data_IF_840450118327
#
_entry.id   IF_840450118327
#
_cell.length_a   1.000
_cell.length_b   1.000
_cell.length_c   1.000
_cell.angle_alpha   90.00
_cell.angle_beta   90.00
_cell.angle_gamma   90.00
#
_symmetry.space_group_name_H-M   'P 1'
#
loop_
_entity.id
_entity.type
_entity.pdbx_description
1 polymer ?
#
# COMPACT_ATOMS: atom_id res chain seq x y z
N UNK A 1 21.77 -28.08 -30.02
CA UNK A 1 22.28 -27.99 -28.80
C UNK A 1 22.41 -26.87 -28.30
N UNK A 2 22.33 -25.72 -29.10
CA UNK A 2 22.20 -24.25 -28.63
C UNK A 2 21.03 -23.70 -28.03
N UNK A 3 20.25 -24.30 -28.73
CA UNK A 3 18.84 -23.84 -29.20
C UNK A 3 18.17 -24.57 -27.24
N UNK A 4 18.46 -25.59 -26.98
CA UNK A 4 18.17 -25.49 -25.66
C UNK A 4 18.90 -24.99 -24.06
N UNK A 5 20.17 -24.73 -24.77
CA UNK A 5 21.21 -24.18 -23.59
C UNK A 5 20.61 -22.59 -23.75
N UNK A 6 19.90 -22.08 -24.57
CA UNK A 6 19.28 -20.70 -24.32
C UNK A 6 18.02 -20.60 -24.04
N UNK A 7 17.19 -21.79 -23.96
CA UNK A 7 15.81 -22.23 -23.70
C UNK A 7 16.36 -22.22 -21.74
N UNK A 8 17.49 -22.73 -21.48
CA UNK A 8 17.99 -23.27 -19.94
C UNK A 8 18.31 -21.88 -19.02
N UNK A 9 19.18 -21.20 -19.68
CA UNK A 9 19.68 -19.72 -19.43
C UNK A 9 18.20 -18.63 -19.36
N UNK A 10 17.35 -18.18 -19.98
CA UNK A 10 16.37 -17.78 -20.37
C UNK A 10 15.29 -18.44 -19.20
N UNK A 11 15.08 -19.73 -18.90
CA UNK A 11 14.36 -19.86 -17.73
C UNK A 11 15.05 -19.66 -16.12
N UNK A 12 16.31 -19.90 -16.44
CA UNK A 12 17.26 -19.22 -14.64
C UNK A 12 17.27 -18.22 -14.75
N UNK A 13 17.41 -17.50 -15.69
CA UNK A 13 17.53 -15.66 -15.46
C UNK A 13 15.71 -15.11 -14.83
N UNK A 14 14.61 -15.63 -15.86
CA UNK A 14 13.68 -15.56 -15.33
C UNK A 14 13.04 -16.21 -13.62
N UNK A 15 13.54 -17.29 -13.17
CA UNK A 15 13.31 -17.46 -12.11
C UNK A 15 14.51 -17.11 -11.35
N UNK A 16 15.10 -16.18 -11.58
CA UNK A 16 15.65 -15.45 -10.20
C UNK A 16 15.26 -14.28 -10.27
N UNK A 17 14.09 -13.50 -11.13
CA UNK A 17 13.16 -12.08 -10.72
C UNK A 17 12.44 -12.67 -10.12
N UNK A 18 12.35 -11.57 -8.23
CA UNK A 18 10.78 -11.91 -7.93
C UNK A 18 9.25 -12.05 -7.98
N UNK A 19 9.31 -11.05 -9.19
CA UNK A 19 8.67 -11.03 -10.23
C UNK A 19 8.01 -12.87 -10.85
N UNK A 20 8.99 -13.62 -11.44
CA UNK A 20 9.12 -15.03 -11.87
C UNK A 20 8.52 -15.57 -10.75
N UNK A 21 9.35 -15.62 -9.78
CA UNK A 21 9.07 -16.46 -7.96
C UNK A 21 7.44 -16.49 -7.87
N UNK A 22 6.97 -15.35 -7.93
CA UNK A 22 5.67 -14.77 -7.37
C UNK A 22 4.37 -15.85 -8.35
N UNK A 23 4.79 -15.67 -9.68
CA UNK A 23 4.04 -15.94 -11.23
C UNK A 23 3.90 -17.87 -10.54
N UNK A 24 5.37 -18.07 -10.12
CA UNK A 24 4.89 -19.31 -10.25
C UNK A 24 4.50 -20.07 -8.89
N UNK A 25 4.38 -19.58 -7.88
CA UNK A 25 3.77 -19.94 -6.85
C UNK A 25 2.41 -19.55 -5.96
N UNK A 26 2.25 -18.55 -7.05
CA UNK A 26 0.53 -17.71 -6.73
C UNK A 26 -0.35 -17.79 -7.88
N UNK A 27 -0.08 -17.83 -9.15
CA UNK A 27 -0.95 -17.31 -9.92
C UNK A 27 -1.20 -15.68 -10.19
N UNK A 28 -1.41 -15.20 -11.42
CA UNK A 28 -1.63 -13.85 -11.48
C UNK A 28 -3.18 -13.94 -11.18
N UNK A 29 -3.43 -13.13 -9.89
CA UNK A 29 -4.71 -12.41 -9.67
C UNK A 29 -4.75 -11.48 -9.73
N UNK A 30 -4.12 -10.70 -9.43
CA UNK A 30 -4.47 -9.16 -10.18
C UNK A 30 -3.09 -8.97 -10.90
N UNK A 31 -3.38 -7.72 -11.79
CA UNK A 31 -2.16 -7.54 -12.86
C UNK A 31 -1.95 -5.97 -12.07
N UNK A 32 -1.04 -5.19 -12.23
CA UNK A 32 -0.86 -4.08 -12.47
C UNK A 32 -1.92 -3.34 -11.95
N UNK A 33 -1.60 -2.38 -10.97
CA UNK A 33 -2.47 -1.46 -10.67
C UNK A 33 -1.76 -0.17 -9.89
N UNK A 34 -2.98 0.72 -10.85
CA UNK A 34 -2.28 1.96 -10.24
C UNK A 34 -3.21 2.85 -8.90
N UNK A 35 -3.22 3.92 -8.08
CA UNK A 35 -3.14 3.98 -7.36
C UNK A 35 -2.77 6.02 -6.87
N UNK A 36 -3.62 6.86 -7.35
CA UNK A 36 -3.27 8.56 -6.86
C UNK A 36 -3.32 7.81 -5.13
N UNK A 37 -2.74 8.52 -4.71
CA UNK A 37 -2.00 9.20 -3.14
C UNK A 37 -1.77 10.00 -2.33
N UNK A 38 -1.88 10.32 -1.29
CA UNK A 38 -1.23 11.29 -0.47
C UNK A 38 -1.48 10.53 0.64
N UNK A 39 -0.26 10.67 1.76
CA UNK A 39 -0.06 10.87 2.76
C UNK A 39 0.29 12.25 3.45
N UNK A 40 -0.06 12.26 4.58
CA UNK A 40 0.08 13.21 5.47
C UNK A 40 -0.01 12.88 6.99
N UNK A 41 1.14 13.97 7.95
CA UNK A 41 0.94 13.82 9.28
C UNK A 41 0.17 14.76 9.72
N UNK A 42 -0.87 13.76 11.17
CA UNK A 42 -1.68 14.42 11.65
C UNK A 42 -1.40 14.02 13.26
N UNK A 43 -1.77 15.31 14.03
CA UNK A 43 -1.52 14.98 15.72
C UNK A 43 -2.89 14.60 16.37
N UNK A 44 -3.88 14.51 15.73
CA UNK A 44 -5.54 14.17 15.76
C UNK A 44 -6.23 13.80 14.61
N UNK A 45 -6.57 12.63 15.13
CA UNK A 45 -7.52 12.58 13.67
C UNK A 45 -9.01 12.72 13.83
N UNK A 46 -9.31 13.11 15.42
CA UNK A 46 -10.90 13.26 15.58
C UNK A 46 -11.22 14.37 14.63
N UNK A 47 -10.85 15.16 14.32
CA UNK A 47 -11.52 16.71 13.45
C UNK A 47 -11.48 15.84 12.23
N UNK A 48 -10.73 15.07 11.30
CA UNK A 48 -10.89 14.33 10.23
C UNK A 48 -11.86 13.31 10.18
N UNK A 49 -12.55 12.92 11.16
CA UNK A 49 -12.90 11.99 11.67
C UNK A 49 -14.64 12.88 11.67
N UNK A 50 -14.44 13.82 12.59
CA UNK A 50 -16.13 14.42 12.67
C UNK A 50 -15.93 15.36 10.76
N UNK A 51 -15.03 15.53 10.16
CA UNK A 51 -15.19 15.87 9.14
C UNK A 51 -15.92 14.92 8.14
N UNK A 52 -15.58 14.04 8.18
CA UNK A 52 -15.96 12.80 7.46
C UNK A 52 -17.10 12.19 7.21
N UNK A 53 -17.97 12.13 8.34
CA UNK A 53 -19.40 12.52 9.32
C UNK A 53 -20.64 13.39 8.67
N UNK A 54 -20.21 14.32 7.63
CA UNK A 54 -21.02 14.99 7.23
C UNK A 54 -20.70 15.60 5.54
N UNK A 55 -21.63 15.97 5.12
CA UNK A 55 -21.21 16.32 3.72
C UNK A 55 -20.37 17.61 3.46
N UNK A 56 -19.24 17.17 2.06
CA UNK A 56 -20.25 15.94 1.15
C UNK A 56 -19.61 14.83 1.04
N UNK A 57 -18.79 14.65 2.23
CA UNK A 57 -19.04 12.95 2.66
C UNK A 57 -19.78 11.80 2.46
N UNK A 58 -19.96 11.06 1.78
CA UNK A 58 -20.38 9.58 2.38
C UNK A 58 -19.70 8.18 2.32
N UNK A 59 -19.61 7.95 4.06
CA UNK A 59 -19.36 6.73 4.27
C UNK A 59 -19.76 5.27 3.79
N UNK A 60 -19.84 4.92 2.98
CA UNK A 60 -20.15 3.75 2.01
C UNK A 60 -19.07 2.46 3.16
N UNK A 61 -18.36 2.04 3.65
CA UNK A 61 -17.90 1.32 4.16
C UNK A 61 -16.93 1.61 5.23
N UNK A 62 -16.37 0.80 6.76
CA UNK A 62 -15.68 1.26 7.35
C UNK A 62 -14.91 0.10 7.78
N UNK A 63 -13.67 0.23 8.59
CA UNK A 63 -13.14 -1.17 8.81
C UNK A 63 -11.73 -1.13 10.04
N UNK A 64 -11.13 -1.63 10.76
CA UNK A 64 -10.32 -1.57 11.58
C UNK A 64 -9.47 -2.55 11.38
N UNK A 65 -8.19 -2.51 11.63
CA UNK A 65 -7.31 -3.61 11.04
C UNK A 65 -5.91 -3.18 12.32
N UNK A 66 -5.34 -4.74 12.88
CA UNK A 66 -3.84 -4.17 12.94
C UNK A 66 -3.36 -5.24 11.71
N UNK A 67 -2.40 -4.30 11.30
CA UNK A 67 -1.91 -4.71 10.05
C UNK A 67 -0.02 -5.06 10.61
N UNK A 68 0.39 -5.55 9.85
CA UNK A 68 1.56 -6.42 10.05
C UNK A 68 2.51 -6.63 8.46
N UNK A 69 3.27 -5.94 8.69
CA UNK A 69 3.74 -5.49 7.16
C UNK A 69 4.98 -6.17 7.17
N UNK A 70 6.39 -7.32 6.39
CA UNK A 70 7.34 -7.55 6.51
C UNK A 70 7.29 -7.40 4.61
N UNK A 71 8.75 -6.52 4.78
CA UNK A 71 9.22 -6.34 3.41
C UNK A 71 9.98 -6.73 3.39
N UNK A 72 10.01 -7.44 2.01
CA UNK A 72 11.34 -8.01 1.92
C UNK A 72 12.43 -7.01 0.94
N UNK A 73 13.65 -7.20 0.83
CA UNK A 73 14.55 -6.33 0.18
C UNK A 73 15.77 -7.49 -0.33
N UNK A 74 15.93 -6.82 -1.45
CA UNK A 74 16.45 -7.75 -2.56
C UNK A 74 17.87 -6.58 -2.60
N UNK A 75 19.08 -7.73 -3.05
CA UNK A 75 20.15 -6.45 -3.52
C UNK A 75 20.41 -7.08 -4.89
N UNK A 76 21.05 -5.81 -5.80
CA UNK A 76 20.76 -5.44 -7.26
C UNK A 76 20.26 -4.19 -7.15
N UNK A 77 19.90 -3.77 -8.60
CA UNK A 77 18.82 -2.94 -9.32
C UNK A 77 17.92 -3.32 -9.49
N UNK A 78 17.17 -3.86 -8.67
CA UNK A 78 15.87 -4.58 -8.54
C UNK A 78 15.03 -3.73 -7.27
N UNK A 79 15.07 -2.30 -7.82
CA UNK A 79 14.28 -1.56 -6.77
C UNK A 79 12.74 -2.26 -6.22
N UNK A 80 12.47 -2.97 -7.02
CA UNK A 80 11.17 -3.86 -6.02
C UNK A 80 10.83 -4.58 -5.48
N UNK A 81 9.98 -3.89 -4.07
CA UNK A 81 9.87 -4.74 -2.75
C UNK A 81 8.87 -5.57 -3.02
N UNK A 82 9.24 -6.20 -2.45
CA UNK A 82 8.02 -7.83 -1.61
C UNK A 82 7.57 -7.24 0.01
N UNK A 83 6.10 -7.36 -0.53
CA UNK A 83 6.19 -7.07 0.62
C UNK A 83 4.33 -8.02 1.44
N UNK A 84 4.72 -8.99 2.50
CA UNK A 84 3.96 -9.96 2.85
C UNK A 84 3.29 -9.24 4.07
N UNK A 85 1.99 -9.19 4.16
CA UNK A 85 1.33 -8.28 4.47
C UNK A 85 0.12 -9.67 5.70
N UNK A 86 -0.07 -9.04 6.81
CA UNK A 86 -1.28 -9.47 7.69
C UNK A 86 -2.20 -8.56 8.27
N UNK A 87 -3.47 -8.82 7.58
CA UNK A 87 -4.53 -7.77 8.20
C UNK A 87 -5.21 -8.63 9.13
N UNK A 88 -5.18 -8.19 10.58
CA UNK A 88 -6.13 -8.77 11.44
C UNK A 88 -7.04 -7.87 11.88
N UNK A 89 -8.59 -7.94 11.29
CA UNK A 89 -9.26 -7.34 11.33
C UNK A 89 -10.05 -7.63 12.75
N UNK A 90 -10.12 -6.30 13.23
CA UNK A 90 -10.52 -5.76 14.85
C UNK A 90 -11.83 -5.44 14.82
N UNK A 91 -13.00 -6.11 15.72
CA UNK A 91 -14.30 -5.83 15.88
C UNK A 91 -14.41 -4.57 16.87
N UNK A 92 -15.63 -3.79 17.25
CA UNK A 92 -15.75 -2.90 18.11
C UNK A 92 -15.48 -3.25 19.95
N UNK A 93 -15.62 -4.62 19.87
CA UNK A 93 -14.95 -5.21 21.14
C UNK A 93 -13.47 -5.18 21.00
N UNK A 94 -13.08 -4.84 20.14
CA UNK A 94 -11.01 -5.14 20.29
C UNK A 94 -10.83 -6.64 20.01
N UNK A 95 -11.54 -7.32 19.67
CA UNK A 95 -11.12 -8.84 19.22
C UNK A 95 -11.14 -8.90 17.36
N UNK A 96 -10.29 -9.60 17.45
CA UNK A 96 -9.82 -10.08 16.24
C UNK A 96 -10.57 -11.52 15.66
N UNK A 97 -11.23 -11.14 14.33
CA UNK A 97 -12.95 -12.08 14.11
C UNK A 97 -12.00 -12.68 12.85
N UNK A 98 -11.47 -12.18 11.68
CA UNK A 98 -10.93 -12.33 10.86
C UNK A 98 -9.20 -11.89 10.68
N UNK A 99 -8.23 -12.44 9.47
CA UNK A 99 -7.40 -12.71 9.06
C UNK A 99 -6.63 -12.79 8.01
N UNK A 100 -6.58 -11.46 7.27
CA UNK A 100 -6.20 -12.13 5.34
C UNK A 100 -4.67 -11.69 5.37
N UNK A 101 -4.80 -12.64 4.99
CA UNK A 101 -2.56 -12.71 4.12
C UNK A 101 -2.74 -12.16 2.86
N UNK A 102 -1.66 -11.28 2.76
CA UNK A 102 -1.61 -11.10 1.06
C UNK A 102 -0.30 -10.77 0.76
N UNK A 103 0.36 -11.21 -0.56
CA UNK A 103 1.69 -10.51 -0.98
C UNK A 103 1.99 -9.58 -2.24
N UNK A 104 2.33 -8.30 -2.01
CA UNK A 104 2.25 -7.53 -2.72
C UNK A 104 3.74 -7.26 -3.40
N UNK A 105 3.78 -6.76 -4.81
CA UNK A 105 4.76 -6.64 -5.26
C UNK A 105 4.97 -5.00 -5.63
N UNK A 106 5.71 -4.40 -5.21
CA UNK A 106 5.63 -3.15 -5.76
C UNK A 106 6.62 -2.60 -6.77
N UNK A 107 6.07 -1.77 -7.66
CA UNK A 107 7.49 -1.20 -8.01
C UNK A 107 8.11 0.00 -7.65
N UNK A 108 8.68 1.05 -8.35
CA UNK A 108 9.08 2.44 -7.76
C UNK A 108 7.90 3.17 -6.84
N UNK A 109 8.64 3.98 -5.89
CA UNK A 109 7.39 4.17 -5.10
C UNK A 109 6.25 5.08 -5.59
N UNK A 110 6.81 5.79 -6.59
CA UNK A 110 6.58 7.26 -7.46
C UNK A 110 6.58 7.13 -9.10
N UNK A 111 5.48 6.72 -9.46
CA UNK A 111 5.59 6.44 -11.34
C UNK A 111 5.24 8.55 -11.67
N UNK A 112 4.61 9.39 -11.07
CA UNK A 112 4.06 10.42 -11.09
C UNK A 112 3.81 11.44 -10.08
N UNK A 113 4.31 12.83 -9.77
CA UNK A 113 3.76 13.45 -8.78
C UNK A 113 2.87 14.57 -9.49
N UNK A 114 1.74 14.95 -8.97
CA UNK A 114 0.44 15.73 -9.30
C UNK A 114 0.79 17.30 -8.18
N UNK A 115 0.16 18.25 -8.52
CA UNK A 115 -0.38 19.22 -7.12
C UNK A 115 -0.57 18.52 -5.73
N UNK A 116 -0.18 19.17 -4.94
CA UNK A 116 -1.06 18.95 -3.04
C UNK A 116 0.69 17.32 -3.15
N UNK A 117 1.77 17.58 -3.34
CA UNK A 117 2.15 16.09 -3.41
C UNK A 117 1.78 15.03 -3.38
N UNK A 118 0.67 14.87 -4.18
CA UNK A 118 -0.14 13.67 -4.63
C UNK A 118 0.43 12.73 -5.70
N UNK A 119 0.72 11.41 -5.08
CA UNK A 119 1.59 10.44 -5.80
C UNK A 119 0.88 9.43 -6.81
N UNK A 120 1.35 8.99 -7.73
CA UNK A 120 0.73 7.64 -8.55
C UNK A 120 1.75 7.09 -7.99
N UNK A 121 1.09 5.62 -7.65
CA UNK A 121 1.91 4.19 -7.33
C UNK A 121 1.81 3.18 -7.83
N UNK A 122 2.20 2.22 -8.21
CA UNK A 122 1.99 1.31 -8.90
C UNK A 122 2.39 0.10 -7.91
N UNK A 123 1.20 -0.75 -7.80
CA UNK A 123 1.41 -2.20 -7.43
C UNK A 123 1.81 -2.67 -8.90
N UNK A 124 2.61 -3.83 -8.60
CA UNK A 124 2.78 -4.72 -10.22
C UNK A 124 2.35 -6.16 -9.79
N UNK A 125 2.19 -6.60 -8.31
CA UNK A 125 1.62 -8.15 -8.44
C UNK A 125 0.73 -7.99 -6.98
N UNK A 126 -0.45 -8.17 -6.57
CA UNK A 126 -1.34 -8.56 -5.79
C UNK A 126 -2.26 -9.96 -5.45
N UNK A 127 -1.46 -10.51 -4.91
CA UNK A 127 -1.92 -12.20 -3.97
C UNK A 127 -2.31 -12.23 -3.22
N UNK A 128 -3.46 -12.86 -2.98
CA UNK A 128 -3.74 -13.70 -1.55
C UNK A 128 -2.68 -14.70 -1.11
N UNK A 129 -1.52 -14.46 0.59
CA UNK A 129 -0.46 -15.16 0.66
C UNK A 129 -0.84 -16.77 0.94
N UNK A 130 -0.83 -17.77 0.52
CA UNK A 130 -1.50 -19.14 0.87
C UNK A 130 -0.31 -19.77 2.00
N UNK A 131 0.96 -19.52 1.84
CA UNK A 131 1.49 -19.90 2.62
C UNK A 131 2.53 -18.99 3.97
N UNK A 132 2.90 -19.68 4.80
CA UNK A 132 3.59 -19.47 6.21
C UNK A 132 4.60 -17.91 5.57
N UNK A 133 4.55 -17.10 6.49
CA UNK A 133 6.15 -16.22 6.10
C UNK A 133 6.89 -16.73 6.22
N UNK A 134 7.50 -17.92 7.28
CA UNK A 134 9.19 -18.72 7.11
C UNK A 134 9.26 -19.44 5.65
N UNK A 135 7.67 -19.74 4.90
CA UNK A 135 7.60 -20.34 3.81
C UNK A 135 8.38 -19.46 2.55
N UNK A 136 7.74 -18.00 2.64
CA UNK A 136 8.24 -17.01 1.85
C UNK A 136 9.98 -16.19 1.95
N UNK A 137 10.42 -16.40 3.19
CA UNK A 137 11.76 -16.16 3.67
C UNK A 137 12.49 -16.96 3.18
N UNK A 138 12.30 -18.59 3.20
CA UNK A 138 13.14 -19.40 2.60
C UNK A 138 13.05 -19.57 1.02
N UNK A 139 11.63 -19.11 0.48
CA UNK A 139 11.28 -19.43 -0.96
C UNK A 139 12.21 -17.87 -1.87
N UNK A 140 12.08 -17.04 -1.24
CA UNK A 140 12.83 -15.75 -2.20
C UNK A 140 13.96 -15.34 -1.70
N UNK A 141 14.33 -15.36 0.09
CA UNK A 141 15.84 -15.75 0.36
C UNK A 141 16.09 -14.12 0.52
N UNK A 142 15.35 -13.39 0.85
CA UNK A 142 15.88 -11.53 0.75
C UNK A 142 16.97 -11.55 1.50
N UNK A 143 17.74 -9.96 0.80
CA UNK A 143 18.86 -9.94 1.50
C UNK A 143 19.11 -9.22 2.83
N UNK A 144 17.58 -8.31 3.07
CA UNK A 144 17.46 -7.95 4.62
C UNK A 144 15.80 -7.81 4.74
N UNK A 145 15.56 -7.59 6.09
CA UNK A 145 13.53 -7.54 6.05
C UNK A 145 13.79 -6.39 6.50
N UNK A 146 12.76 -5.86 6.79
CA UNK A 146 11.86 -4.65 7.40
C UNK A 146 10.92 -4.84 8.18
N UNK A 147 10.13 -4.69 8.95
CA UNK A 147 8.55 -4.64 9.19
C UNK A 147 8.03 -3.01 10.35
N UNK A 148 7.09 -3.41 9.75
CA UNK A 148 6.27 -2.47 10.20
C UNK A 148 4.97 -2.63 10.55
N UNK A 149 4.21 -2.56 12.09
CA UNK A 149 3.57 -2.84 12.53
C UNK A 149 2.66 -1.48 12.54
N UNK A 150 1.09 -1.68 12.55
CA UNK A 150 0.22 -0.50 12.80
C UNK A 150 -1.43 -0.34 12.93
N UNK A 151 -1.89 -0.26 13.75
CA UNK A 151 -2.84 -0.02 13.90
C UNK A 151 -3.62 1.07 12.43
N UNK A 152 -4.26 0.69 11.57
CA UNK A 152 -5.07 1.14 10.60
C UNK A 152 -6.63 1.36 10.42
N UNK A 153 -7.18 2.26 10.90
CA UNK A 153 -8.63 2.77 10.33
C UNK A 153 -9.23 3.36 8.99
N UNK A 154 -9.81 2.39 8.85
CA UNK A 154 -10.14 2.14 6.98
C UNK A 154 -11.35 3.19 6.43
N UNK A 155 -11.99 3.68 5.96
CA UNK A 155 -12.80 4.39 5.31
C UNK A 155 -13.08 4.67 3.51
N UNK A 156 -14.20 3.51 3.29
CA UNK A 156 -14.13 4.19 1.95
C UNK A 156 -15.06 4.92 1.87
N UNK A 157 -15.32 6.46 1.12
CA UNK A 157 -16.09 6.98 1.13
C UNK A 157 -16.11 7.28 -0.37
N UNK A 158 -17.37 7.77 -0.27
CA UNK A 158 -18.08 8.77 -1.92
C UNK A 158 -17.71 10.25 -1.70
N UNK A 159 -16.51 11.10 -2.87
CA UNK A 159 -16.54 12.51 -2.45
C UNK A 159 -16.66 12.53 -3.96
N UNK A 160 -17.52 14.24 -4.16
CA UNK A 160 -18.26 14.03 -5.51
C UNK A 160 -18.24 12.99 -6.71
N UNK A 161 -19.11 12.05 -6.27
CA UNK A 161 -19.39 10.80 -7.01
C UNK A 161 -18.02 10.40 -7.91
N UNK A 162 -17.04 10.28 -6.79
CA UNK A 162 -15.74 9.60 -6.88
C UNK A 162 -15.37 9.02 -5.74
N UNK A 163 -15.20 7.25 -5.66
CA UNK A 163 -14.53 6.53 -4.48
C UNK A 163 -13.32 6.51 -3.61
N UNK A 164 -13.25 7.10 -2.98
CA UNK A 164 -11.83 6.87 -2.07
C UNK A 164 -11.68 6.08 -0.98
N UNK A 165 -10.43 5.89 -0.58
CA UNK A 165 -10.22 4.83 0.62
C UNK A 165 -9.12 6.22 1.39
N UNK A 166 -9.85 6.11 2.70
CA UNK A 166 -8.94 7.63 3.53
C UNK A 166 -8.74 6.26 5.11
N UNK A 167 -7.41 6.00 5.15
CA UNK A 167 -6.65 5.64 6.17
C UNK A 167 -6.49 6.05 7.31
N UNK A 168 -6.51 5.65 8.54
CA UNK A 168 -5.89 6.81 9.50
C UNK A 168 -5.05 5.49 10.08
N UNK A 169 -3.90 5.65 10.12
CA UNK A 169 -2.59 4.98 10.80
C UNK A 169 -1.82 5.55 11.98
N UNK A 170 -2.10 4.43 12.46
CA UNK A 170 -0.99 5.04 14.28
C UNK A 170 0.51 3.83 14.06
N UNK A 171 1.24 4.32 13.92
CA UNK A 171 2.54 3.41 13.36
C UNK A 171 2.85 2.87 14.87
N UNK A 172 2.97 1.42 15.44
CA UNK A 172 3.70 0.69 16.69
C UNK A 172 4.71 0.21 16.46
N UNK A 173 5.05 -0.31 15.60
CA UNK A 173 6.85 -0.52 14.58
C UNK A 173 6.97 -0.24 13.96
N UNK A 174 8.49 1.13 13.86
CA UNK A 174 8.20 1.30 14.76
C UNK A 174 7.59 2.46 15.55
N UNK A 175 7.57 2.39 16.33
CA UNK A 175 6.94 3.64 17.14
C UNK A 175 7.08 4.79 17.14
N UNK A 176 5.87 5.62 16.16
CA UNK A 176 5.85 7.19 15.99
C UNK A 176 5.00 7.81 16.30
N UNK A 177 5.41 8.67 16.74
CA UNK A 177 3.84 10.29 17.75
C UNK A 177 3.36 10.33 16.62
N UNK A 178 1.67 11.00 16.96
CA UNK A 178 0.57 11.42 15.94
C UNK A 178 0.43 9.90 14.75
N UNK A 179 0.01 10.07 14.08
CA UNK A 179 -1.37 9.25 13.35
C UNK A 179 -0.45 9.96 11.84
N UNK A 180 -0.85 8.92 10.77
CA UNK A 180 -1.14 9.09 9.15
C UNK A 180 -2.08 9.40 9.26
N UNK A 181 -2.59 10.20 8.05
CA UNK A 181 -3.64 10.13 7.28
C UNK A 181 -3.36 9.86 5.52
N UNK A 182 -4.18 8.78 5.57
CA UNK A 182 -3.37 8.48 3.65
C UNK A 182 -5.19 8.17 2.98
N UNK A 183 -4.89 9.64 1.65
CA UNK A 183 -6.32 9.16 1.11
C UNK A 183 -5.76 8.61 -0.40
N UNK A 184 -6.55 7.96 -1.06
CA UNK A 184 -6.07 6.98 -2.39
C UNK A 184 -7.12 6.76 -2.69
N UNK A 185 -7.06 6.55 -4.16
CA UNK A 185 -8.01 6.12 -5.38
C UNK A 185 -7.15 5.38 -6.28
N UNK A 186 -8.08 4.42 -6.80
CA UNK A 186 -7.79 3.58 -8.24
C UNK A 186 -7.61 4.02 -9.16
N UNK A 187 -6.77 4.19 -10.14
CA UNK A 187 -7.17 4.93 -11.61
C UNK A 187 -6.61 4.07 -12.51
N UNK A 188 -6.69 4.67 -13.81
CA UNK A 188 -6.76 3.65 -15.27
C UNK A 188 -6.56 4.36 -16.46
N UNK A 189 -6.27 5.51 -16.17
CA UNK A 189 -5.87 6.22 -16.83
C UNK A 189 -5.00 8.06 -16.41
N UNK A 190 -4.49 8.25 -17.02
CA UNK A 190 -3.57 9.73 -16.47
C UNK A 190 -4.74 10.88 -16.64
N UNK A 191 -5.89 10.49 -17.54
CA UNK A 191 -6.80 11.89 -17.15
C UNK A 191 -7.87 11.77 -16.36
N UNK A 192 -8.06 10.23 -15.60
CA UNK A 192 -8.36 9.56 -14.37
C UNK A 192 -7.65 10.17 -13.19
N UNK A 193 -5.96 9.84 -13.50
CA UNK A 193 -5.44 10.11 -12.51
C UNK A 193 -5.47 11.57 -11.99
N UNK A 194 -5.84 12.47 -12.95
CA UNK A 194 -5.21 13.72 -12.81
C UNK A 194 -6.15 14.61 -11.61
N UNK A 195 -7.75 14.11 -12.68
CA UNK A 195 -9.18 14.54 -11.94
C UNK A 195 -9.05 14.18 -9.99
N UNK A 196 -8.24 12.64 -10.24
CA UNK A 196 -8.72 12.05 -8.92
C UNK A 196 -7.56 12.80 -7.81
N UNK A 197 -6.16 13.15 -8.55
CA UNK A 197 -5.48 13.87 -7.80
C UNK A 197 -6.12 15.47 -7.34
N UNK A 198 -6.73 16.27 -7.83
CA UNK A 198 -7.58 17.53 -7.73
C UNK A 198 -8.41 17.43 -6.49
N UNK A 199 -9.46 16.23 -6.87
CA UNK A 199 -10.43 15.79 -5.40
C UNK A 199 -9.45 15.77 -4.30
N UNK A 200 -8.45 14.98 -4.37
CA UNK A 200 -7.78 14.40 -3.02
C UNK A 200 -6.72 15.96 -2.48
N UNK A 201 -6.26 16.88 -3.25
CA UNK A 201 -6.18 18.25 -3.21
C UNK A 201 -7.04 18.81 -2.23
N UNK A 202 -8.71 19.28 -3.12
CA UNK A 202 -9.66 19.33 -2.35
C UNK A 202 -10.06 19.08 -0.96
N UNK A 203 -10.04 17.65 -0.97
CA UNK A 203 -10.48 17.29 0.22
C UNK A 203 -9.05 17.25 1.48
N UNK A 204 -7.98 17.69 1.15
CA UNK A 204 -6.64 18.07 1.86
C UNK A 204 -7.56 19.69 2.78
N UNK A 205 -7.84 20.53 1.42
CA UNK A 205 -8.30 21.55 1.79
C UNK A 205 -9.53 21.65 3.08
N UNK A 206 -10.61 20.65 2.52
CA UNK A 206 -11.87 20.56 3.57
C UNK A 206 -11.12 20.10 5.11
N UNK A 207 -10.46 19.48 5.13
CA UNK A 207 -9.97 18.44 6.23
C UNK A 207 -9.15 19.70 7.08
N UNK A 208 -8.19 20.77 6.39
CA UNK A 208 -7.83 21.83 6.86
C UNK A 208 -6.21 21.52 7.14
N UNK A 209 -5.90 20.59 6.13
CA UNK A 209 -4.47 20.13 6.23
C UNK A 209 -3.83 20.69 5.30
N UNK A 210 -2.56 22.02 5.86
CA UNK A 210 -1.43 22.01 4.86
C UNK A 210 -0.55 21.24 4.19
N UNK A 211 -0.06 21.96 3.22
CA UNK A 211 0.74 21.06 2.63
C UNK A 211 2.36 20.61 3.16
N UNK A 212 2.29 21.26 3.69
CA UNK A 212 3.76 20.84 4.93
C UNK A 212 3.67 20.02 6.05
N UNK A 213 2.14 19.26 6.08
CA UNK A 213 1.47 17.99 6.99
C UNK A 213 2.15 16.78 5.98
N UNK A 214 2.83 17.00 4.65
CA UNK A 214 2.86 16.09 3.82
C UNK A 214 4.17 14.92 3.91
N UNK A 215 4.22 13.96 3.86
CA UNK A 215 5.02 12.63 3.74
C UNK A 215 5.28 12.47 2.91
N UNK A 216 6.70 12.17 1.94
CA UNK A 216 6.61 11.64 1.19
C UNK A 216 7.20 10.07 1.02
N UNK A 217 7.95 9.99 2.80
CA UNK A 217 8.42 8.22 2.46
C UNK A 217 7.31 7.15 3.15
N UNK A 218 7.62 6.25 2.32
CA UNK A 218 7.09 4.84 2.77
C UNK A 218 7.21 4.56 4.05
N UNK A 219 6.32 4.14 4.78
CA UNK A 219 6.21 3.25 5.99
C UNK A 219 7.03 2.59 6.06
N UNK A 220 7.93 1.67 5.26
CA UNK A 220 9.30 0.88 5.22
C UNK A 220 10.81 1.71 5.23
N UNK A 221 10.54 2.72 4.63
CA UNK A 221 11.61 3.87 4.48
C UNK A 221 11.35 4.92 6.23
N UNK A 222 10.27 4.79 6.56
CA UNK A 222 10.42 5.31 8.09
C UNK A 222 10.75 4.13 8.63
N UNK A 223 10.71 3.03 8.65
CA UNK A 223 11.36 1.55 9.63
C UNK A 223 12.82 1.31 9.22
N UNK A 224 13.73 2.77 8.59
CA UNK A 224 15.13 2.08 8.24
C UNK A 224 15.88 2.64 9.22
#
# INVERSE_FOLDING_TARGET
RDYAQRIDLFLIEREKSVLSKLVAIGGLEQEESFEVQVKVRISDPDPVLAIMRRLPFTVTRSARYEQYDTYFLFDGEEHDRLRYREDEFINEKGETYNVRYRLTLTGESHEREFGHSVVLSRSRFIAPARHSLRFYREYFRPASERTVHKDRRRWHVLYQGTDFAINVDQLLQPAHDGYYLEIKARTWSKRDAEVKAELIGEMLDVFGIGHDAVVGKEYVELAA
#
